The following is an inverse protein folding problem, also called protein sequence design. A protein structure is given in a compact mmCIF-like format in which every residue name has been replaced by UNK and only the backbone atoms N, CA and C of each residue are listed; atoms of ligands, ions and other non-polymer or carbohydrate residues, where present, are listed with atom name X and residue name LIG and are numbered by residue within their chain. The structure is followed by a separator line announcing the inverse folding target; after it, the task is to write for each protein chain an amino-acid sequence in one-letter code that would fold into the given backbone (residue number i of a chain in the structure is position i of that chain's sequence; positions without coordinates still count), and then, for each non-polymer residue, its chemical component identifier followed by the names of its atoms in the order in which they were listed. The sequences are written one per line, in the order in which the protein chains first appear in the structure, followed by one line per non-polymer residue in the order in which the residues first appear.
data_IF_779833645808
#
_entry.id   IF_779833645808
#
_cell.length_a   1.000
_cell.length_b   1.000
_cell.length_c   1.000
_cell.angle_alpha   90.00
_cell.angle_beta   90.00
_cell.angle_gamma   90.00
#
_symmetry.space_group_name_H-M   'P 1'
#
loop_
_entity.id
_entity.type
_entity.pdbx_description
1 polymer ?
#
# COMPACT_ATOMS: atom_id res chain seq x y z
N UNK A 1 -0.38 16.11 4.24
CA UNK A 1 -1.36 15.30 4.81
C UNK A 1 -0.69 14.29 5.45
N UNK A 2 -0.54 14.36 6.55
CA UNK A 2 0.14 13.77 7.42
C UNK A 2 -0.93 12.25 7.77
N UNK A 3 -0.16 11.30 7.72
CA UNK A 3 -1.04 9.91 7.80
C UNK A 3 -1.72 9.24 6.70
N UNK A 4 -1.47 9.43 5.81
CA UNK A 4 -1.59 8.96 4.24
C UNK A 4 -1.46 7.88 4.31
N UNK A 5 -0.23 7.26 4.71
CA UNK A 5 0.39 5.92 4.44
C UNK A 5 0.43 5.86 5.88
N UNK A 6 1.12 4.19 6.41
CA UNK A 6 0.48 4.26 8.01
C UNK A 6 0.82 2.61 7.61
N UNK A 7 2.34 1.89 8.32
CA UNK A 7 3.21 1.08 8.63
C UNK A 7 3.47 0.59 9.85
N UNK A 8 3.33 -0.40 10.31
CA UNK A 8 3.58 -1.42 11.83
C UNK A 8 4.34 -2.11 11.84
N UNK A 9 5.70 -2.31 12.58
CA UNK A 9 6.33 -3.75 12.44
C UNK A 9 7.12 -3.29 14.06
N UNK A 10 6.36 -4.45 14.91
CA UNK A 10 6.91 -4.67 16.14
C UNK A 10 6.18 -3.30 17.54
N UNK A 11 7.54 -2.84 17.77
CA UNK A 11 7.51 -0.87 18.64
C UNK A 11 7.92 -0.23 17.75
N UNK A 12 7.63 0.05 16.25
CA UNK A 12 7.83 1.08 14.97
C UNK A 12 7.01 0.83 14.24
N UNK A 13 6.30 2.28 14.07
CA UNK A 13 5.19 2.90 13.36
C UNK A 13 6.09 3.49 12.53
N UNK A 14 5.72 3.76 11.31
CA UNK A 14 6.15 4.57 9.85
C UNK A 14 4.59 5.20 9.00
N UNK A 15 4.88 6.73 9.43
CA UNK A 15 3.92 7.30 8.90
C UNK A 15 4.43 8.24 7.50
N UNK A 16 3.64 8.41 6.49
CA UNK A 16 4.01 8.96 5.28
C UNK A 16 3.07 10.40 5.28
N UNK A 17 3.90 10.70 4.81
CA UNK A 17 3.09 12.52 4.57
C UNK A 17 3.58 13.01 3.23
N UNK A 18 3.23 12.42 2.06
CA UNK A 18 3.50 13.31 0.57
C UNK A 18 3.64 14.54 0.14
N UNK A 19 3.00 15.21 1.40
CA UNK A 19 2.77 17.03 0.77
C UNK A 19 3.29 17.34 1.50
N UNK A 20 4.57 17.29 2.22
CA UNK A 20 5.05 17.62 3.70
C UNK A 20 6.15 18.82 2.54
N UNK A 21 6.34 20.03 2.94
CA UNK A 21 6.83 21.00 2.17
C UNK A 21 8.26 21.55 2.81
N UNK A 22 8.12 20.94 4.84
CA UNK A 22 8.83 21.65 5.24
C UNK A 22 10.90 21.64 5.07
N UNK A 23 11.65 22.45 5.20
CA UNK A 23 13.12 22.37 4.98
C UNK A 23 13.09 21.01 5.98
N UNK A 24 13.83 20.08 5.93
CA UNK A 24 14.42 19.33 7.24
C UNK A 24 15.22 18.14 6.46
N UNK A 25 16.12 17.85 6.67
CA UNK A 25 17.30 16.25 6.68
C UNK A 25 16.79 16.11 7.56
N UNK A 26 16.24 14.90 8.11
CA UNK A 26 16.51 14.11 9.15
C UNK A 26 17.14 12.55 8.62
N UNK A 27 17.72 12.63 7.93
CA UNK A 27 19.11 11.80 7.63
C UNK A 27 20.10 12.50 7.23
N UNK A 28 21.23 12.82 8.07
CA UNK A 28 22.08 12.91 8.01
C UNK A 28 23.31 11.65 7.23
N UNK A 29 23.09 11.89 6.03
CA UNK A 29 23.86 11.95 4.65
C UNK A 29 25.37 12.61 5.00
N UNK A 30 26.13 12.70 5.48
CA UNK A 30 27.33 13.46 5.61
C UNK A 30 27.70 13.85 4.19
N UNK A 31 28.76 15.12 4.06
CA UNK A 31 28.60 16.07 4.61
C UNK A 31 27.13 16.72 4.12
N UNK A 32 26.91 17.98 4.70
CA UNK A 32 25.79 19.00 4.36
C UNK A 32 25.85 19.62 3.26
N UNK A 33 25.00 19.04 1.90
CA UNK A 33 24.84 20.06 0.90
C UNK A 33 23.83 21.23 1.82
N UNK A 34 24.54 21.94 2.40
CA UNK A 34 23.76 22.71 2.73
C UNK A 34 23.02 23.84 1.29
N UNK A 35 22.26 23.43 1.52
CA UNK A 35 21.03 24.32 0.28
C UNK A 35 20.06 25.32 0.73
N UNK A 36 20.37 25.97 1.86
CA UNK A 36 20.21 26.93 2.25
C UNK A 36 18.45 27.22 2.15
N UNK A 37 18.13 26.18 2.64
CA UNK A 37 16.55 25.53 2.77
C UNK A 37 15.22 26.17 2.67
N UNK A 38 15.22 26.80 1.43
CA UNK A 38 13.68 26.95 0.80
C UNK A 38 12.97 26.02 1.19
N UNK A 39 11.88 26.19 0.97
CA UNK A 39 10.38 25.24 1.14
C UNK A 39 10.61 24.20 -0.07
N UNK A 40 10.49 23.23 -0.38
CA UNK A 40 10.48 22.04 -1.25
C UNK A 40 9.04 21.65 -1.34
N UNK A 41 8.31 22.38 -2.17
CA UNK A 41 6.47 22.12 -2.55
C UNK A 41 6.16 21.05 -2.56
N UNK A 42 5.63 19.59 -1.67
CA UNK A 42 4.94 18.78 -2.30
C UNK A 42 6.44 17.46 -2.51
N UNK A 43 7.37 17.86 -2.04
CA UNK A 43 8.36 16.81 -1.83
C UNK A 43 8.58 15.80 -0.75
N UNK A 44 7.51 15.97 0.24
CA UNK A 44 6.88 14.83 1.36
C UNK A 44 7.94 13.99 1.83
N UNK A 45 7.23 13.70 2.85
CA UNK A 45 8.19 12.84 4.18
C UNK A 45 7.60 11.79 4.65
N UNK A 46 8.87 10.95 5.56
CA UNK A 46 8.21 9.40 6.56
C UNK A 46 8.34 10.03 8.11
N UNK A 47 7.57 9.77 8.79
CA UNK A 47 7.98 9.76 10.01
C UNK A 47 8.06 8.62 11.20
N UNK A 48 8.74 8.51 11.80
CA UNK A 48 9.43 6.91 12.31
C UNK A 48 9.07 7.21 13.45
N UNK A 49 7.58 6.51 14.43
CA UNK A 49 7.82 6.40 15.66
C UNK A 49 7.99 5.57 16.40
N UNK A 50 8.45 5.22 17.60
CA UNK A 50 9.19 3.58 18.59
C UNK A 50 8.28 4.10 19.88
N UNK A 51 7.83 2.56 20.37
CA UNK A 51 6.81 2.50 21.01
C UNK A 51 8.11 2.11 22.52
N UNK A 52 8.06 2.87 23.73
CA UNK A 52 9.21 2.89 24.68
C UNK A 52 8.19 2.58 26.05
N UNK A 53 8.09 1.26 26.17
CA UNK A 53 7.27 1.35 27.50
C UNK A 53 5.66 0.88 27.25
N UNK A 54 5.05 2.50 27.37
CA UNK A 54 3.45 2.69 26.86
C UNK A 54 3.51 4.03 26.11
N UNK A 55 4.60 4.44 25.65
CA UNK A 55 4.71 5.27 25.02
C UNK A 55 5.18 6.01 23.96
N UNK A 56 4.88 6.17 22.64
CA UNK A 56 5.03 6.39 21.63
C UNK A 56 5.98 8.13 21.59
N UNK A 57 6.95 7.74 20.50
CA UNK A 57 7.43 9.07 20.66
C UNK A 57 7.99 9.19 18.90
N UNK A 58 7.94 10.30 18.57
CA UNK A 58 8.88 10.40 17.32
C UNK A 58 10.13 10.42 17.60
N UNK A 59 10.82 9.82 16.32
CA UNK A 59 12.47 9.39 16.80
C UNK A 59 13.24 9.83 15.65
N UNK A 60 12.38 9.42 14.25
CA UNK A 60 13.28 10.19 13.13
C UNK A 60 12.00 10.79 12.02
N UNK A 61 12.28 11.76 11.02
CA UNK A 61 11.79 12.50 10.14
C UNK A 61 12.88 11.97 9.13
N UNK A 62 12.45 11.02 7.73
CA UNK A 62 12.79 11.44 6.76
C UNK A 62 12.55 11.71 5.62
N UNK A 63 13.35 12.32 4.41
CA UNK A 63 13.04 13.01 3.37
C UNK A 63 13.62 12.35 2.41
N UNK A 64 13.39 11.96 1.30
CA UNK A 64 13.59 11.36 0.17
C UNK A 64 15.70 12.25 -0.29
N UNK A 65 16.15 11.57 -0.22
CA UNK A 65 17.89 11.82 -0.74
C UNK A 65 17.76 13.02 -2.07
N UNK A 66 18.15 13.69 -2.52
CA UNK A 66 18.24 14.69 -3.66
C UNK A 66 16.38 14.68 -3.79
N UNK A 67 15.70 15.05 -3.33
CA UNK A 67 14.13 15.52 -3.24
C UNK A 67 14.80 16.94 -4.06
N UNK A 68 12.82 16.58 -4.79
CA UNK A 68 12.76 17.87 -5.27
C UNK A 68 11.37 18.33 -5.79
N UNK A 69 10.85 19.40 -6.14
CA UNK A 69 9.44 19.44 -6.21
C UNK A 69 8.45 18.58 -6.62
N UNK A 70 7.06 18.12 -5.94
CA UNK A 70 6.05 17.22 -6.50
C UNK A 70 6.52 15.62 -6.56
N UNK A 71 7.64 15.14 -5.51
CA UNK A 71 8.22 14.00 -5.17
C UNK A 71 7.34 12.88 -4.95
N UNK A 72 6.11 13.49 -3.82
CA UNK A 72 5.65 12.92 -3.03
C UNK A 72 5.46 11.87 -2.46
N UNK A 73 6.79 11.74 -1.55
CA UNK A 73 7.82 10.68 -0.81
C UNK A 73 6.98 10.77 0.12
N UNK A 74 6.63 9.24 0.57
CA UNK A 74 5.73 9.13 1.75
C UNK A 74 4.42 8.87 1.22
N UNK A 75 3.92 8.41 -0.09
CA UNK A 75 2.50 7.88 -0.58
C UNK A 75 2.06 6.57 -0.14
N UNK A 76 3.23 5.83 0.19
CA UNK A 76 3.27 4.73 0.11
C UNK A 76 4.14 4.46 1.51
N UNK A 77 4.38 3.50 2.60
CA UNK A 77 5.36 3.23 2.96
C UNK A 77 4.94 1.77 3.57
N UNK A 78 6.35 1.37 4.27
CA UNK A 78 6.27 -1.03 4.64
C UNK A 78 7.49 -0.70 5.78
N UNK A 79 7.56 -1.23 6.57
CA UNK A 79 8.36 -1.36 7.96
C UNK A 79 8.46 -2.80 8.30
N UNK A 80 9.85 -3.56 8.06
CA UNK A 80 9.85 -4.88 8.94
C UNK A 80 10.93 -4.29 9.64
N UNK A 81 11.19 -4.75 10.87
CA UNK A 81 11.91 -4.79 12.03
C UNK A 81 12.62 -3.19 11.83
N UNK A 82 14.21 -3.73 11.53
CA UNK A 82 15.02 -2.63 10.64
C UNK A 82 15.07 -2.08 9.47
N UNK A 83 13.78 -2.69 8.27
CA UNK A 83 13.60 -2.00 7.43
C UNK A 83 12.77 -1.15 6.99
N UNK A 84 12.55 0.18 5.95
CA UNK A 84 11.66 1.36 5.84
C UNK A 84 11.84 1.18 4.44
N UNK A 85 10.52 1.00 3.64
CA UNK A 85 10.56 1.38 2.41
C UNK A 85 9.65 2.54 2.10
N UNK A 86 9.93 3.43 1.59
CA UNK A 86 9.09 4.39 0.85
C UNK A 86 9.10 4.79 -0.29
N UNK A 87 7.95 5.03 -0.71
CA UNK A 87 7.05 5.41 -1.98
C UNK A 87 7.73 7.11 -2.59
N UNK A 88 7.64 7.26 -3.43
CA UNK A 88 7.78 8.55 -4.08
C UNK A 88 7.70 8.46 -5.42
N UNK A 89 5.65 8.28 -5.47
CA UNK A 89 4.73 7.97 -7.15
C UNK A 89 5.31 9.27 -8.03
N UNK A 90 5.46 10.46 -7.75
CA UNK A 90 6.04 11.43 -8.64
C UNK A 90 7.05 11.70 -9.22
N UNK A 91 7.86 10.61 -8.32
CA UNK A 91 9.26 10.89 -8.67
C UNK A 91 9.65 10.78 -10.82
N UNK A 92 10.23 11.39 -11.27
CA UNK A 92 10.65 11.90 -12.53
C UNK A 92 11.73 11.44 -13.22
N UNK A 93 13.10 10.73 -12.40
CA UNK A 93 14.13 10.81 -12.61
C UNK A 93 14.67 9.31 -13.78
N UNK A 94 15.10 9.66 -14.75
CA UNK A 94 15.67 9.01 -15.76
C UNK A 94 15.94 7.12 -15.41
N UNK A 95 16.87 7.53 -14.31
CA UNK A 95 17.29 6.33 -13.55
C UNK A 95 16.70 5.14 -13.67
N UNK A 96 16.89 3.65 -14.37
CA UNK A 96 16.67 2.64 -14.24
C UNK A 96 17.09 1.34 -13.20
N UNK A 97 16.58 0.79 -12.67
CA UNK A 97 16.39 -0.60 -11.75
C UNK A 97 17.07 -0.20 -10.65
N UNK A 98 17.58 -0.55 -10.17
CA UNK A 98 18.43 -0.92 -8.71
C UNK A 98 19.52 -0.06 -8.65
N UNK A 99 19.61 0.97 -7.60
CA UNK A 99 21.12 1.19 -7.35
C UNK A 99 21.05 1.85 -5.27
N UNK A 100 22.46 1.16 -5.30
CA UNK A 100 22.73 1.66 -3.55
C UNK A 100 23.08 2.85 -3.44
N UNK A 101 23.29 3.93 -4.11
CA UNK A 101 23.10 5.16 -4.21
C UNK A 101 21.98 6.04 -4.63
N UNK A 102 21.43 6.85 -4.09
CA UNK A 102 20.30 7.84 -4.95
C UNK A 102 21.11 8.44 -5.92
N UNK A 103 20.48 8.48 -7.13
CA UNK A 103 20.96 9.05 -8.57
C UNK A 103 21.13 10.71 -8.17
N UNK A 104 22.62 10.85 -8.29
CA UNK A 104 22.53 13.00 -8.35
C UNK A 104 21.99 13.76 -9.66
N UNK A 105 21.28 14.64 -9.49
CA UNK A 105 20.80 14.89 -10.67
C UNK A 105 20.06 14.98 -11.20
N UNK A 106 19.45 15.94 -11.87
CA UNK A 106 17.79 16.70 -11.98
C UNK A 106 17.39 15.91 -13.36
N UNK A 107 17.92 14.36 -14.08
CA UNK A 107 17.25 13.93 -15.34
C UNK A 107 15.81 13.67 -15.24
N UNK A 108 14.82 14.83 -15.60
CA UNK A 108 13.66 14.43 -14.81
C UNK A 108 13.16 14.22 -16.00
N UNK A 109 13.00 13.97 -17.27
CA UNK A 109 11.66 13.66 -18.11
C UNK A 109 10.57 12.24 -17.96
N UNK A 110 11.48 11.28 -17.06
CA UNK A 110 10.31 10.09 -17.09
C UNK A 110 8.84 10.22 -15.86
N UNK A 111 8.10 11.93 -16.08
CA UNK A 111 7.49 12.26 -15.18
C UNK A 111 6.02 11.31 -14.61
N UNK A 112 6.38 11.33 -13.50
CA UNK A 112 5.58 10.81 -12.78
C UNK A 112 5.69 8.78 -12.74
N UNK A 113 6.84 8.40 -13.14
CA UNK A 113 7.46 7.04 -13.61
C UNK A 113 7.38 6.60 -11.97
N UNK A 114 7.95 7.48 -11.19
CA UNK A 114 8.09 6.70 -9.80
C UNK A 114 9.46 6.03 -9.16
N UNK A 115 9.16 5.68 -7.81
CA UNK A 115 10.69 4.90 -7.18
C UNK A 115 10.33 5.11 -5.82
N UNK A 116 10.75 3.95 -5.29
CA UNK A 116 11.11 3.63 -3.84
C UNK A 116 12.31 3.99 -3.15
N UNK A 117 12.47 4.19 -2.05
CA UNK A 117 13.86 4.23 -1.16
C UNK A 117 13.34 3.34 0.07
N UNK A 118 14.54 2.43 0.06
CA UNK A 118 14.77 1.79 1.36
C UNK A 118 15.79 1.88 2.07
N UNK A 119 15.68 2.22 3.33
CA UNK A 119 16.44 2.83 4.38
C UNK A 119 16.50 1.63 5.62
N UNK A 120 17.81 1.93 6.49
CA UNK A 120 18.43 1.10 7.23
C UNK A 120 18.87 2.20 8.34
N UNK A 121 18.95 1.13 9.31
CA UNK A 121 19.67 1.88 10.76
C UNK A 121 21.24 2.11 10.31
N UNK A 122 21.75 3.32 11.00
CA UNK A 122 23.16 3.45 11.34
C UNK A 122 23.15 4.26 12.27
N UNK A 123 23.59 3.65 13.59
CA UNK A 123 23.32 4.17 14.60
C UNK A 123 22.02 4.78 15.43
N UNK A 124 21.49 6.22 15.61
CA UNK A 124 20.44 6.45 15.72
C UNK A 124 19.58 7.01 14.60
N UNK A 125 20.52 6.92 13.27
CA UNK A 125 19.96 7.49 12.23
C UNK A 125 19.29 6.01 11.41
N UNK A 126 18.55 6.67 10.25
CA UNK A 126 17.95 6.22 9.46
C UNK A 126 18.89 6.17 8.08
N UNK A 127 19.36 5.92 7.31
CA UNK A 127 20.44 6.12 5.35
C UNK A 127 19.57 4.89 4.78
N UNK A 128 19.41 5.95 3.63
CA UNK A 128 18.99 5.31 2.40
C UNK A 128 20.17 4.58 2.16
N UNK A 129 19.70 2.86 1.59
CA UNK A 129 20.45 1.95 1.26
C UNK A 129 20.07 1.89 -0.08
N UNK A 130 19.05 1.28 -0.52
CA UNK A 130 18.22 1.29 -2.05
C UNK A 130 17.57 2.22 -2.29
N UNK A 131 17.58 2.30 -3.76
CA UNK A 131 16.82 3.27 -4.64
C UNK A 131 16.41 2.18 -5.70
N UNK A 132 14.71 1.99 -5.67
CA UNK A 132 14.17 1.60 -6.43
C UNK A 132 13.63 2.07 -7.73
N UNK A 133 14.02 1.71 -8.98
CA UNK A 133 13.22 2.35 -9.76
C UNK A 133 12.68 0.70 -10.94
N UNK A 134 11.51 1.13 -11.87
CA UNK A 134 10.91 0.07 -12.85
C UNK A 134 12.32 -0.01 -13.48
N UNK A 135 12.53 -1.68 -13.95
CA UNK A 135 13.77 -1.55 -14.92
C UNK A 135 13.01 -1.29 -16.20
N UNK A 136 12.40 -0.73 -16.61
CA UNK A 136 11.52 -0.73 -17.87
C UNK A 136 10.59 0.63 -17.94
N UNK A 137 11.53 1.77 -17.41
CA UNK A 137 10.87 3.49 -17.01
C UNK A 137 10.74 3.72 -18.38
N UNK A 138 9.56 4.39 -17.80
CA UNK A 138 8.28 4.96 -18.49
C UNK A 138 7.26 6.00 -17.93
N UNK A 139 7.02 7.04 -18.41
CA UNK A 139 6.09 8.06 -17.84
C UNK A 139 5.04 7.24 -17.18
N UNK A 140 4.43 7.58 -16.49
CA UNK A 140 2.74 7.51 -15.66
C UNK A 140 2.89 6.19 -14.92
N UNK A 141 3.83 5.67 -15.19
CA UNK A 141 4.45 3.79 -13.84
C UNK A 141 3.96 4.01 -12.93
N UNK A 142 3.65 5.11 -12.02
CA UNK A 142 3.73 5.48 -10.35
C UNK A 142 4.11 4.45 -9.53
N UNK A 143 5.17 3.92 -10.14
CA UNK A 143 6.06 2.82 -9.03
C UNK A 143 6.29 3.18 -7.89
N UNK A 144 6.08 2.85 -6.77
CA UNK A 144 5.63 2.64 -5.43
C UNK A 144 4.48 3.11 -4.95
N UNK A 145 3.57 3.35 -5.78
CA UNK A 145 2.10 3.97 -5.19
C UNK A 145 1.62 2.73 -4.39
N UNK A 146 2.16 1.48 -4.26
CA UNK A 146 1.90 0.91 -3.21
C UNK A 146 3.21 -0.37 -2.48
N UNK A 147 3.53 -0.40 -1.74
CA UNK A 147 5.06 -1.14 -1.07
C UNK A 147 4.56 -2.01 0.08
N UNK A 148 5.36 -3.40 -0.08
CA UNK A 148 4.97 -4.11 1.04
C UNK A 148 6.47 -5.04 1.45
N UNK A 149 6.64 -5.54 2.43
CA UNK A 149 7.96 -5.59 3.03
C UNK A 149 7.76 -7.31 3.71
N UNK A 150 8.44 -8.18 2.94
CA UNK A 150 8.59 -9.11 4.06
C UNK A 150 10.33 -9.20 4.74
N UNK A 151 10.81 -10.46 5.26
CA UNK A 151 11.95 -10.09 6.02
C UNK A 151 13.05 -10.81 4.72
N UNK A 152 12.15 -11.12 4.06
CA UNK A 152 13.63 -11.20 2.83
C UNK A 152 13.29 -10.57 0.91
N UNK A 153 11.56 -10.10 0.75
CA UNK A 153 11.63 -9.61 -0.18
C UNK A 153 10.76 -7.93 -0.01
N UNK A 154 10.78 -7.32 -0.99
CA UNK A 154 10.03 -6.01 -0.94
C UNK A 154 9.32 -6.56 -2.70
N UNK A 155 7.81 -5.71 -2.61
CA UNK A 155 6.89 -5.70 -3.29
C UNK A 155 6.36 -4.38 -3.41
N UNK A 156 6.68 -3.82 -4.97
CA UNK A 156 6.25 -2.66 -5.02
C UNK A 156 5.24 -2.44 -6.28
N UNK A 157 4.04 -1.65 -6.01
CA UNK A 157 3.09 -1.38 -7.63
C UNK A 157 3.51 -0.22 -8.44
N UNK A 158 3.46 -0.72 -9.24
CA UNK A 158 3.45 0.62 -10.55
C UNK A 158 2.36 0.37 -11.19
N UNK A 159 0.96 1.00 -10.94
CA UNK A 159 -0.53 0.91 -11.51
C UNK A 159 -0.71 1.31 -12.96
N UNK A 160 0.52 2.21 -12.99
CA UNK A 160 0.40 2.87 -14.86
C UNK A 160 1.55 1.83 -15.41
N UNK A 161 1.94 0.74 -15.05
CA UNK A 161 2.77 0.40 -15.98
C UNK A 161 1.68 -0.51 -17.40
N UNK A 162 2.00 0.19 -18.16
CA UNK A 162 1.30 -0.38 -19.82
C UNK A 162 1.94 -1.63 -20.41
N UNK A 163 3.41 -2.09 -20.02
CA UNK A 163 3.73 -3.35 -20.98
C UNK A 163 3.02 -4.10 -20.95
N UNK A 164 2.38 -4.51 -22.05
CA UNK A 164 1.28 -5.79 -22.30
C UNK A 164 0.02 -5.82 -22.43
N UNK A 165 0.09 -4.44 -21.69
CA UNK A 165 -1.65 -4.03 -21.81
C UNK A 165 -1.91 -2.35 -21.06
N UNK A 166 -2.56 -1.83 -22.30
CA UNK A 166 -2.41 -0.18 -22.23
C UNK A 166 -2.85 0.52 -20.67
N UNK A 167 -1.69 0.80 -19.44
CA UNK A 167 -2.83 1.24 -17.89
C UNK A 167 -3.10 -0.01 -17.35
N UNK A 168 -2.59 -1.17 -18.11
CA UNK A 168 -2.71 -2.82 -17.12
C UNK A 168 -1.77 -2.41 -15.78
N UNK A 169 -1.15 -1.89 -15.47
CA UNK A 169 -0.59 -2.00 -13.85
C UNK A 169 0.20 -3.23 -14.12
N UNK A 170 1.63 -3.26 -13.17
CA UNK A 170 2.79 -4.66 -12.74
C UNK A 170 2.72 -4.24 -11.29
N UNK A 171 3.45 -5.20 -11.06
CA UNK A 171 4.00 -5.18 -9.53
C UNK A 171 5.53 -6.07 -9.91
N UNK A 172 6.66 -5.42 -8.62
CA UNK A 172 7.99 -5.77 -8.92
C UNK A 172 8.18 -6.55 -7.72
N UNK A 173 8.47 -7.40 -7.75
CA UNK A 173 8.93 -8.14 -6.80
C UNK A 173 10.92 -8.43 -6.44
N UNK A 174 11.29 -7.65 -5.22
CA UNK A 174 13.01 -7.87 -5.25
C UNK A 174 13.19 -8.71 -3.99
N UNK A 175 14.23 -9.19 -4.17
CA UNK A 175 14.61 -10.00 -2.88
C UNK A 175 16.24 -9.34 -2.52
N UNK A 176 16.28 -8.90 -1.31
CA UNK A 176 17.01 -8.30 -0.81
C UNK A 176 17.56 -9.13 0.64
N UNK A 177 18.96 -8.71 1.12
CA UNK A 177 19.55 -8.93 2.26
C UNK A 177 20.44 -7.83 2.75
N UNK A 178 21.75 -7.82 3.48
CA UNK A 178 22.53 -7.19 4.23
C UNK A 178 23.26 -6.24 3.02
N UNK A 179 23.05 -6.90 2.00
CA UNK A 179 24.27 -7.19 1.33
C UNK A 179 24.23 -6.94 -0.59
N UNK A 180 22.58 -7.46 -0.95
CA UNK A 180 22.26 -7.26 -1.97
C UNK A 180 20.26 -6.55 -2.23
N UNK A 181 20.25 -6.59 -3.18
CA UNK A 181 19.06 -6.87 -3.84
C UNK A 181 18.69 -6.46 -5.25
N UNK A 182 18.39 -7.64 -5.77
CA UNK A 182 17.86 -8.03 -7.04
C UNK A 182 16.25 -8.32 -7.42
N UNK A 183 15.92 -8.01 -8.91
CA UNK A 183 14.87 -8.04 -9.19
C UNK A 183 14.73 -9.44 -9.39
N UNK A 184 13.22 -9.92 -8.64
CA UNK A 184 12.97 -11.34 -8.91
C UNK A 184 12.18 -12.05 -9.38
N UNK A 185 11.09 -11.17 -9.89
CA UNK A 185 10.12 -11.25 -10.12
C UNK A 185 9.34 -9.86 -11.12
N UNK A 186 9.21 -9.85 -12.44
CA UNK A 186 7.71 -9.19 -12.69
C UNK A 186 6.71 -9.37 -12.92
N UNK A 187 5.73 -8.87 -12.50
CA UNK A 187 4.05 -9.88 -11.87
C UNK A 187 3.12 -9.08 -12.51
N UNK A 188 1.93 -9.50 -13.19
CA UNK A 188 1.02 -9.43 -14.02
C UNK A 188 0.34 -10.75 -13.83
N UNK A 189 -1.17 -10.20 -13.94
CA UNK A 189 -2.19 -11.59 -14.13
C UNK A 189 -2.04 -11.73 -15.78
N UNK A 190 -2.55 -13.37 -15.58
CA UNK A 190 -2.32 -14.51 -16.72
C UNK A 190 -3.23 -13.33 -18.07
N UNK A 191 -4.36 -12.94 -17.70
CA UNK A 191 -5.46 -11.68 -18.55
C UNK A 191 -5.04 -10.66 -17.80
N UNK A 192 -4.42 -9.55 -19.46
CA UNK A 192 -4.07 -8.26 -18.81
C UNK A 192 -5.02 -7.43 -19.73
N UNK A 193 -5.78 -7.09 -18.68
CA UNK A 193 -6.87 -5.88 -19.53
C UNK A 193 -6.54 -4.22 -19.03
N UNK A 194 -6.57 -3.90 -20.38
CA UNK A 194 -6.42 -2.35 -20.43
C UNK A 194 -7.46 -1.54 -19.15
N UNK A 195 -6.26 -0.48 -18.53
CA UNK A 195 -6.86 -0.22 -17.54
C UNK A 195 -7.12 -1.09 -15.71
N UNK A 196 -7.04 -2.02 -15.88
CA UNK A 196 -7.47 -2.79 -14.86
C UNK A 196 -6.69 -1.97 -13.41
N UNK A 197 -5.20 -1.18 -13.67
CA UNK A 197 -4.63 -1.12 -12.01
C UNK A 197 -4.09 -1.83 -11.30
N UNK A 198 -3.81 -2.98 -11.99
CA UNK A 198 -3.11 -4.10 -11.13
C UNK A 198 -1.92 -3.49 -10.43
N UNK A 199 -1.40 -3.48 -9.47
CA UNK A 199 -0.53 -2.99 -8.41
C UNK A 199 -0.96 -1.68 -8.10
N UNK A 200 -2.20 -1.42 -7.54
CA UNK A 200 -2.66 -0.30 -6.89
C UNK A 200 -2.63 -0.84 -5.52
N UNK A 201 -2.63 -1.43 -4.98
CA UNK A 201 -2.67 -2.07 -3.74
C UNK A 201 -1.42 -3.87 -3.69
N UNK A 202 -0.88 -3.60 -2.94
CA UNK A 202 0.14 -5.20 -2.74
C UNK A 202 0.22 -5.53 -1.36
N UNK A 203 0.14 -6.79 -1.15
CA UNK A 203 0.73 -7.35 0.13
C UNK A 203 1.54 -8.67 0.08
N UNK A 204 2.35 -9.47 1.06
CA UNK A 204 3.36 -9.56 0.71
C UNK A 204 3.41 -10.74 1.89
N UNK A 205 3.40 -11.89 2.05
CA UNK A 205 4.21 -13.11 3.13
C UNK A 205 5.33 -13.37 2.71
N UNK A 206 5.99 -14.69 3.07
CA UNK A 206 6.88 -15.57 2.95
C UNK A 206 7.02 -15.90 1.53
N UNK A 207 5.90 -16.70 0.73
CA UNK A 207 6.02 -17.17 -0.10
C UNK A 207 4.55 -17.24 -1.20
N UNK A 208 4.19 -16.33 -0.43
CA UNK A 208 2.35 -15.83 -0.85
C UNK A 208 2.75 -13.85 -1.31
N UNK A 209 1.96 -13.44 -2.52
CA UNK A 209 1.92 -12.36 -2.93
C UNK A 209 0.30 -11.44 -3.20
N UNK A 210 0.07 -10.90 -2.74
CA UNK A 210 -1.51 -10.57 -3.20
C UNK A 210 -1.25 -9.50 -3.81
N UNK A 211 -1.89 -9.04 -5.06
CA UNK A 211 -1.89 -7.53 -5.93
C UNK A 211 -3.15 -7.36 -5.89
N UNK A 212 -3.74 -6.19 -5.59
CA UNK A 212 -5.04 -5.44 -6.20
C UNK A 212 -5.23 -5.04 -7.65
N UNK A 213 -6.40 -4.97 -8.24
CA UNK A 213 -6.63 -4.50 -9.40
C UNK A 213 -8.10 -3.75 -9.48
N UNK A 214 -8.27 -2.79 -8.92
CA UNK A 214 -9.48 -2.17 -8.42
C UNK A 214 -10.48 -1.97 -9.85
N UNK A 215 -9.41 -1.73 -10.69
CA UNK A 215 -10.55 -1.40 -12.30
C UNK A 215 -10.74 -2.55 -12.98
N UNK A 216 -9.79 -3.76 -12.76
CA UNK A 216 -10.65 -5.07 -13.27
C UNK A 216 -12.27 -5.24 -13.86
N UNK A 217 -12.19 -5.46 -14.95
CA UNK A 217 -13.71 -5.87 -15.59
C UNK A 217 -13.93 -7.47 -16.20
N UNK A 218 -14.80 -7.53 -15.99
CA UNK A 218 -16.27 -6.82 -15.72
C UNK A 218 -16.64 -7.04 -14.17
N UNK A 219 -15.73 -7.58 -13.48
CA UNK A 219 -16.05 -7.90 -12.22
C UNK A 219 -15.91 -6.60 -10.85
N UNK A 220 -15.74 -5.31 -11.67
CA UNK A 220 -15.76 -4.22 -10.63
C UNK A 220 -14.51 -4.48 -9.53
N UNK A 221 -12.84 -5.23 -10.10
CA UNK A 221 -11.98 -4.89 -9.57
C UNK A 221 -11.75 -6.76 -9.04
N UNK A 222 -10.45 -6.91 -8.79
CA UNK A 222 -10.10 -8.54 -8.63
C UNK A 222 -8.56 -8.16 -7.60
N UNK A 223 -8.52 -9.14 -6.89
CA UNK A 223 -6.92 -9.20 -5.65
C UNK A 223 -6.24 -10.98 -6.83
N UNK A 224 -5.50 -10.85 -7.01
CA UNK A 224 -4.86 -11.86 -7.30
C UNK A 224 -4.01 -11.88 -6.35
N UNK A 225 -3.97 -13.67 -6.29
CA UNK A 225 -2.61 -14.07 -5.17
C UNK A 225 -1.42 -14.96 -5.97
N UNK A 226 -0.07 -14.86 -5.83
CA UNK A 226 0.59 -15.30 -6.29
C UNK A 226 1.51 -15.90 -5.55
N UNK A 227 1.97 -17.51 -6.00
CA UNK A 227 2.63 -18.27 -4.75
C UNK A 227 3.76 -18.52 -5.55
N UNK A 228 5.00 -18.58 -4.32
CA UNK A 228 6.71 -18.66 -4.86
C UNK A 228 6.57 -20.56 -5.33
N UNK A 229 7.43 -20.72 -6.66
CA UNK A 229 8.14 -22.04 -6.51
C UNK A 229 9.24 -21.63 -7.04
N UNK A 230 10.42 -22.22 -6.19
CA UNK A 230 11.89 -21.72 -6.24
C UNK A 230 11.79 -20.72 -6.46
N UNK A 231 12.94 -19.49 -7.43
CA UNK A 231 12.79 -18.26 -8.14
C UNK A 231 11.51 -17.99 -8.71
N UNK A 232 10.56 -18.51 -9.00
CA UNK A 232 9.25 -18.01 -9.96
C UNK A 232 8.41 -17.91 -8.90
N UNK A 233 7.32 -16.51 -9.51
CA UNK A 233 6.26 -15.84 -8.82
C UNK A 233 4.77 -16.55 -9.67
N UNK A 234 3.99 -17.51 -9.85
CA UNK A 234 3.05 -18.00 -10.48
C UNK A 234 1.97 -17.31 -10.06
N UNK A 235 1.11 -16.86 -10.71
CA UNK A 235 -0.33 -16.57 -10.04
C UNK A 235 -1.00 -18.47 -9.94
N UNK A 236 -1.78 -17.99 -8.47
CA UNK A 236 -1.96 -18.94 -7.83
C UNK A 236 -3.37 -19.19 -8.06
N UNK A 237 -4.49 -17.70 -7.77
CA UNK A 237 -5.88 -17.66 -7.94
C UNK A 237 -6.09 -15.90 -8.57
N UNK A 238 -7.02 -15.94 -8.77
CA UNK A 238 -7.97 -14.82 -9.11
C UNK A 238 -9.44 -15.08 -8.17
N UNK A 239 -9.23 -13.65 -7.42
CA UNK A 239 -10.60 -13.64 -6.14
C UNK A 239 -11.55 -12.53 -6.48
N UNK A 240 -12.38 -12.72 -6.63
CA UNK A 240 -13.54 -11.19 -6.62
C UNK A 240 -14.43 -11.40 -5.56
N UNK A 241 -15.31 -10.43 -5.30
CA UNK A 241 -16.44 -10.44 -4.50
C UNK A 241 -17.41 -11.41 -5.05
N UNK A 242 -18.15 -12.12 -3.82
CA UNK A 242 -19.12 -12.97 -4.48
C UNK A 242 -20.42 -12.33 -4.56
N UNK A 243 -21.02 -10.68 -4.13
CA UNK A 243 -21.82 -9.75 -4.77
C UNK A 243 -21.26 -8.63 -5.53
N UNK A 244 -20.40 -8.92 -6.78
CA UNK A 244 -19.78 -7.73 -7.06
C UNK A 244 -20.40 -6.86 -7.82
N UNK A 245 -20.84 -5.55 -8.05
CA UNK A 245 -21.55 -4.64 -8.48
C UNK A 245 -20.47 -3.60 -8.80
N UNK A 246 -20.91 -2.90 -10.10
CA UNK A 246 -20.55 -1.79 -10.72
C UNK A 246 -20.08 -0.60 -9.82
N UNK A 247 -18.62 -0.43 -9.66
CA UNK A 247 -18.29 0.58 -9.31
C UNK A 247 -17.60 0.19 -7.87
N UNK A 248 -17.81 -1.22 -7.27
CA UNK A 248 -17.63 -1.74 -5.97
C UNK A 248 -15.70 -1.68 -5.74
N UNK A 249 -15.08 -1.65 -6.59
CA UNK A 249 -13.66 -1.36 -6.16
C UNK A 249 -13.02 -2.93 -5.83
N UNK A 250 -13.21 -3.77 -5.37
CA UNK A 250 -12.77 -5.17 -5.37
C UNK A 250 -11.26 -4.71 -5.10
N UNK A 251 -10.66 -5.15 -4.29
CA UNK A 251 -8.72 -5.37 -4.58
C UNK A 251 -8.65 -3.82 -4.71
N UNK A 252 -9.39 -2.99 -3.96
CA UNK A 252 -8.40 -1.35 -3.50
C UNK A 252 -7.55 -1.51 -2.36
N UNK A 253 -7.67 -2.18 -1.90
CA UNK A 253 -6.54 -2.60 -0.48
C UNK A 253 -7.06 -4.11 -0.45
N UNK A 254 -5.33 -4.45 0.22
CA UNK A 254 -5.48 -5.88 0.34
C UNK A 254 -4.09 -5.64 1.42
N UNK A 255 -4.46 -6.94 2.33
CA UNK A 255 -3.43 -7.48 3.36
C UNK A 255 -3.25 -8.63 3.21
N UNK A 256 -2.39 -9.40 3.95
CA UNK A 256 -1.82 -10.81 3.87
C UNK A 256 -1.33 -10.97 5.32
N UNK A 257 -1.61 -12.16 5.28
CA UNK A 257 -0.84 -12.41 7.08
C UNK A 257 -1.25 -14.14 6.69
N UNK A 258 0.03 -15.16 7.33
CA UNK A 258 0.24 -16.56 7.03
C UNK A 258 -1.09 -17.44 5.92
N UNK A 259 -2.01 -17.36 6.39
CA UNK A 259 -2.86 -18.56 5.36
C UNK A 259 -4.32 -17.61 4.95
N UNK A 260 -4.52 -16.06 5.41
CA UNK A 260 -5.55 -15.02 5.04
C UNK A 260 -5.31 -14.22 4.69
N UNK A 261 -6.02 -13.98 3.60
CA UNK A 261 -6.27 -12.52 2.67
C UNK A 261 -7.78 -11.49 3.12
N UNK A 262 -6.99 -10.49 3.42
CA UNK A 262 -8.00 -9.26 3.34
C UNK A 262 -8.30 -8.54 2.49
N UNK A 263 -9.19 -8.41 1.46
CA UNK A 263 -9.60 -7.54 0.56
C UNK A 263 -10.92 -6.52 0.90
N UNK A 264 -10.23 -5.22 0.90
CA UNK A 264 -11.60 -4.11 0.80
C UNK A 264 -11.88 -3.72 -0.59
N UNK A 265 -13.03 -3.50 -0.47
CA UNK A 265 -13.93 -3.29 -1.81
C UNK A 265 -15.12 -1.51 -0.89
N UNK A 266 -14.56 -0.10 -0.98
CA UNK A 266 -15.07 0.52 -0.64
C UNK A 266 -16.55 1.00 -1.22
N UNK A 267 -16.49 0.99 -2.59
CA UNK A 267 -17.57 1.16 -3.42
C UNK A 267 -18.66 0.59 -3.47
N UNK A 268 -18.50 -0.98 -2.29
CA UNK A 268 -19.57 -1.70 -2.26
C UNK A 268 -20.75 -0.68 -1.64
N UNK A 269 -22.39 -1.06 -2.05
CA UNK A 269 -23.13 -0.45 -1.62
C UNK A 269 -24.73 -1.37 -0.57
N UNK A 270 -24.06 -2.36 -0.07
CA UNK A 270 -25.05 -2.59 1.09
C UNK A 270 -25.25 -2.41 2.19
N UNK A 271 -26.42 -2.31 2.01
CA UNK A 271 -26.72 -1.30 3.72
C UNK A 271 -26.80 -2.57 5.31
N UNK A 272 -26.18 -3.85 4.75
CA UNK A 272 -25.77 -4.69 5.81
C UNK A 272 -25.08 -4.04 7.19
N UNK A 273 -24.92 -3.84 8.37
CA UNK A 273 -24.33 -3.63 9.36
C UNK A 273 -23.82 -4.62 9.92
N UNK A 274 -23.74 -5.98 9.70
CA UNK A 274 -23.26 -7.61 10.62
C UNK A 274 -22.05 -7.86 9.65
N UNK A 275 -21.32 -9.29 9.81
CA UNK A 275 -20.16 -9.96 9.28
C UNK A 275 -21.36 -10.96 9.48
N UNK A 276 -21.17 -11.57 7.80
CA UNK A 276 -21.49 -12.73 7.38
C UNK A 276 -20.70 -13.78 7.53
N UNK A 277 -20.99 -15.08 7.84
CA UNK A 277 -19.83 -15.75 7.83
C UNK A 277 -20.02 -16.86 7.05
N UNK A 278 -18.72 -17.42 6.49
CA UNK A 278 -19.11 -18.43 4.83
C UNK A 278 -18.72 -17.35 3.49
N UNK A 279 -19.07 -17.96 2.48
CA UNK A 279 -19.31 -17.93 0.94
C UNK A 279 -20.25 -16.46 0.60
N UNK A 280 -21.33 -16.46 1.30
CA UNK A 280 -22.24 -15.48 0.96
C UNK A 280 -21.99 -13.98 1.54
N UNK A 281 -22.74 -12.90 0.42
CA UNK A 281 -22.88 -11.26 1.22
C UNK A 281 -24.36 -11.46 0.47
N UNK A 282 -24.79 -10.16 0.73
CA UNK A 282 -25.30 -9.17 1.18
C UNK A 282 -25.76 -8.55 -0.89
N UNK A 283 -26.16 -8.56 -1.38
CA UNK A 283 -26.67 -8.04 -2.78
C UNK A 283 -27.56 -7.03 -3.13
N UNK A 284 -27.95 -6.12 -1.94
CA UNK A 284 -28.53 -4.80 -2.05
C UNK A 284 -27.91 -3.62 -2.07
N UNK A 285 -28.63 -2.86 -2.72
CA UNK A 285 -27.53 -1.75 -3.43
C UNK A 285 -27.77 -0.44 -2.67
N UNK A 286 -28.51 -0.72 -1.70
CA UNK A 286 -29.51 0.63 -0.81
C UNK A 286 -28.86 1.46 -0.01
N UNK A 287 -27.42 1.45 -0.09
CA UNK A 287 -26.20 2.27 0.76
C UNK A 287 -25.16 2.74 -0.19
N UNK A 288 -24.96 3.29 -1.01
CA UNK A 288 -24.15 3.44 -1.79
C UNK A 288 -22.71 3.98 -1.38
N UNK A 289 -21.75 2.97 -1.60
CA UNK A 289 -20.49 3.58 -0.91
C UNK A 289 -20.45 3.10 0.45
N UNK A 290 -20.98 2.21 1.18
CA UNK A 290 -20.69 2.20 2.69
C UNK A 290 -19.26 1.45 2.52
N UNK A 291 -19.16 0.54 1.65
CA UNK A 291 -17.99 -0.01 1.33
C UNK A 291 -17.74 -1.72 2.40
N UNK A 292 -17.02 -2.21 2.00
CA UNK A 292 -17.13 -4.35 2.47
C UNK A 292 -15.50 -4.13 2.31
N UNK A 293 -15.25 -5.16 3.12
CA UNK A 293 -14.41 -6.16 3.26
C UNK A 293 -14.20 -7.65 3.52
N UNK A 294 -13.52 -8.77 2.68
CA UNK A 294 -14.14 -9.90 2.13
C UNK A 294 -12.84 -10.66 2.74
N UNK A 295 -12.76 -11.82 3.98
CA UNK A 295 -11.74 -12.75 4.18
C UNK A 295 -12.16 -13.65 3.46
N UNK A 296 -10.55 -13.98 3.06
CA UNK A 296 -10.19 -15.15 2.21
C UNK A 296 -9.22 -16.46 2.94
N UNK A 297 -9.47 -17.83 3.12
CA UNK A 297 -8.46 -18.35 3.85
C UNK A 297 -8.18 -19.44 2.77
N UNK A 298 -7.11 -19.51 2.80
CA UNK A 298 -5.93 -20.87 1.90
C UNK A 298 -6.70 -22.12 1.95
N UNK A 299 -7.45 -22.99 1.56
CA UNK A 299 -7.58 -24.44 1.07
C UNK A 299 -6.51 -24.93 -0.22
N UNK A 300 -5.40 -25.65 0.24
CA UNK A 300 -4.46 -26.07 -0.61
C UNK A 300 -3.84 -25.16 -1.42
N UNK A 301 -4.32 -25.20 -2.95
CA UNK A 301 -4.51 -23.87 -3.84
C UNK A 301 -5.11 -22.86 -3.92
N UNK A 302 -6.51 -23.21 -3.55
CA UNK A 302 -7.68 -22.09 -3.22
C UNK A 302 -7.82 -21.42 -2.64
N UNK A 303 -8.76 -20.26 -2.39
CA UNK A 303 -8.89 -19.76 -1.81
C UNK A 303 -10.36 -19.26 -1.58
N UNK A 304 -11.23 -19.89 -0.99
CA UNK A 304 -12.49 -19.99 -0.59
C UNK A 304 -12.81 -18.38 0.14
N UNK A 305 -13.65 -17.59 0.17
CA UNK A 305 -14.25 -16.58 0.66
C UNK A 305 -14.83 -17.12 2.21
N UNK A 306 -14.67 -16.57 3.76
CA UNK A 306 -14.81 -17.07 4.65
C UNK A 306 -15.68 -16.15 5.50
N UNK A 307 -15.65 -14.58 5.20
CA UNK A 307 -16.65 -13.87 5.83
C UNK A 307 -16.14 -12.62 4.43
N UNK A 308 -17.83 -12.04 4.88
CA UNK A 308 -17.73 -10.93 4.40
C UNK A 308 -18.23 -9.54 5.65
N UNK A 309 -17.38 -8.37 5.67
CA UNK A 309 -17.04 -7.50 7.06
C UNK A 309 -18.02 -6.26 6.40
N UNK A 310 -18.75 -5.96 7.39
CA UNK A 310 -19.31 -4.12 7.19
C UNK A 310 -19.31 -3.72 8.35
N UNK A 311 -18.90 -2.70 8.36
CA UNK A 311 -19.21 -2.00 9.66
C UNK A 311 -20.41 -2.18 10.10
N UNK A 312 -20.66 -1.64 11.34
CA UNK A 312 -21.77 -2.09 11.98
C UNK A 312 -22.32 -0.52 12.69
N UNK A 313 -22.19 0.35 12.21
CA UNK A 313 -22.96 1.64 11.50
C UNK A 313 -22.76 2.29 10.24
N UNK A 314 -21.76 1.06 9.13
CA UNK A 314 -22.03 1.45 7.75
C UNK A 314 -23.22 2.12 7.10
N UNK A 315 -22.85 3.46 7.13
CA UNK A 315 -23.67 4.12 5.93
C UNK A 315 -23.30 4.82 4.40
N UNK A 316 -24.29 5.13 3.75
CA UNK A 316 -23.77 6.17 2.47
C UNK A 316 -22.33 6.95 2.32
N UNK A 317 -21.65 6.57 1.61
CA UNK A 317 -20.32 7.55 1.78
C UNK A 317 -19.33 7.26 2.92
N UNK A 318 -19.27 6.22 3.53
CA UNK A 318 -18.82 5.94 4.66
C UNK A 318 -17.01 5.52 4.33
N UNK A 319 -16.89 4.30 2.92
CA UNK A 319 -16.05 4.03 1.82
C UNK A 319 -14.76 2.90 3.41
N UNK A 320 -16.04 2.53 3.72
CA UNK A 320 -15.40 0.61 4.35
C UNK A 320 -14.78 -0.03 3.34
N UNK A 321 -13.34 -0.56 4.40
CA UNK A 321 -12.98 -1.19 3.13
C UNK A 321 -11.53 -0.36 2.35
N UNK A 322 -12.22 0.84 2.30
CA UNK A 322 -10.44 1.82 1.78
C UNK A 322 -8.93 1.77 2.38
N UNK A 323 -8.89 1.20 3.35
CA UNK A 323 -7.66 0.45 3.66
C UNK A 323 -7.91 -0.46 4.96
N UNK A 324 -6.49 -2.10 4.86
CA UNK A 324 -6.96 -3.02 5.24
C UNK A 324 -6.12 -3.88 5.66
N UNK A 325 -5.78 -3.91 7.21
CA UNK A 325 -4.65 -4.62 7.66
C UNK A 325 -4.98 -5.78 7.92
N UNK A 326 -4.26 -7.11 7.84
CA UNK A 326 -4.56 -8.27 8.73
C UNK A 326 -3.00 -8.98 9.51
N UNK A 327 -3.64 -9.40 10.77
CA UNK A 327 -2.60 -9.54 11.36
C UNK A 327 -2.84 -10.66 12.14
N UNK A 328 -2.44 -12.35 12.10
CA UNK A 328 -2.78 -13.41 12.81
C UNK A 328 -4.38 -13.30 12.82
N UNK A 329 -5.12 -13.57 14.04
CA UNK A 329 -6.83 -13.25 14.18
C UNK A 329 -7.23 -11.98 14.50
N UNK A 330 -6.34 -10.77 13.77
CA UNK A 330 -6.99 -9.20 13.98
C UNK A 330 -6.97 -9.13 12.32
N UNK A 331 -8.50 -8.16 12.57
CA UNK A 331 -8.67 -7.65 11.44
C UNK A 331 -8.97 -5.80 11.87
N UNK A 332 -8.11 -4.77 10.94
CA UNK A 332 -8.26 -3.54 10.93
C UNK A 332 -8.61 -3.38 9.81
N UNK A 333 -10.10 -2.90 9.11
CA UNK A 333 -10.92 -1.98 8.00
C UNK A 333 -10.72 -0.18 8.76
N UNK A 334 -10.30 0.31 7.35
CA UNK A 334 -11.00 1.89 7.39
C UNK A 334 -12.21 2.19 6.63
N UNK A 335 -12.51 3.19 7.31
CA UNK A 335 -14.20 4.26 6.47
C UNK A 335 -13.52 5.38 6.62
N UNK A 336 -12.31 6.09 6.24
CA UNK A 336 -12.08 7.47 6.13
C UNK A 336 -13.31 8.74 5.80
N UNK A 337 -14.48 8.04 5.76
CA UNK A 337 -15.11 9.20 5.15
C UNK A 337 -16.38 8.88 6.05
N UNK A 338 -16.65 7.62 7.27
CA UNK A 338 -17.48 7.53 8.68
C UNK A 338 -17.50 8.94 9.38
N UNK A 339 -18.60 9.34 9.95
CA UNK A 339 -19.13 11.15 10.00
C UNK A 339 -19.73 10.75 11.43
N UNK A 340 -19.73 10.05 12.07
CA UNK A 340 -20.42 9.68 13.58
C UNK A 340 -19.29 11.05 14.40
N UNK A 341 -19.80 11.24 15.63
CA UNK A 341 -19.57 11.81 16.72
C UNK A 341 -18.52 11.60 17.56
N UNK A 342 -18.64 10.00 17.46
CA UNK A 342 -17.63 9.27 18.26
C UNK A 342 -16.35 9.67 18.31
N UNK A 343 -15.92 9.79 19.56
CA UNK A 343 -14.19 10.92 19.63
C UNK A 343 -13.56 9.65 20.48
N UNK A 344 -14.20 8.58 20.77
CA UNK A 344 -13.61 7.49 21.94
C UNK A 344 -13.53 5.87 21.11
N UNK A 345 -12.75 5.26 21.63
CA UNK A 345 -12.79 3.79 21.00
C UNK A 345 -13.78 2.88 21.87
N UNK A 346 -14.70 2.67 21.24
CA UNK A 346 -15.95 1.62 21.59
C UNK A 346 -15.18 -0.17 21.80
N UNK A 347 -15.17 -0.93 22.71
CA UNK A 347 -14.69 -2.17 22.79
C UNK A 347 -16.12 -2.51 22.59
N UNK A 348 -16.59 -3.45 21.55
CA UNK A 348 -17.72 -4.12 22.02
C UNK A 348 -18.63 -4.12 20.46
N UNK A 349 -20.19 -4.25 20.75
CA UNK A 349 -20.99 -4.31 19.70
C UNK A 349 -22.09 -2.94 19.85
N UNK A 350 -21.09 -1.95 20.10
CA UNK A 350 -21.86 -0.99 20.29
C UNK A 350 -21.03 -0.15 19.04
N UNK A 351 -21.83 0.47 18.21
CA UNK A 351 -21.42 1.33 17.17
C UNK A 351 -22.01 2.67 17.50
N UNK A 352 -21.43 3.82 16.79
CA UNK A 352 -21.75 5.18 16.45
C UNK A 352 -22.92 5.07 15.87
N UNK A 353 -24.11 5.84 16.74
CA UNK A 353 -25.59 5.63 16.00
C UNK A 353 -25.56 6.79 14.98
N UNK A 354 -25.28 7.94 15.34
CA UNK A 354 -25.07 9.45 15.07
C UNK A 354 -24.45 10.03 14.17
N UNK A 355 -24.36 10.54 12.93
CA UNK A 355 -23.51 11.27 11.95
C UNK A 355 -24.28 12.86 12.18
N UNK A 356 -23.04 13.75 12.49
CA UNK A 356 -22.90 14.73 13.18
C UNK A 356 -21.74 15.63 12.77
N UNK A 357 -21.13 15.37 12.04
CA UNK A 357 -20.28 16.42 11.66
C UNK A 357 -20.60 16.78 9.87
N UNK A 358 -21.26 17.66 9.60
CA UNK A 358 -21.42 18.13 8.79
C UNK A 358 -20.18 19.49 8.04
#
# INVERSE_FOLDING_TARGET
RFGQSVAISGSTIVVGSPFEDSPGTAVVTEPPFDIGLNRINDSGAAYVFKLGGSTWTETAFIKAPNSVQDYLFGSSVAVNGTVIAVGSTADNKNTSGISTSPPGGNANSKTNSGAVHVFGPSGSLWVARIYLKPSNVATEMKFGTSVALSSTAIMVGAPGDSTLGANSGAAYLYRYDASSCVLESYVKPSVTLPGQQFGISVGLGTNLAVVGAPSDTPNSGSAYVFARSGSTWAQQSHLTASNSSSGDRFGASVSISGSMILVGSPGESSSQTTITHGTSSASDQSAPTSGAAYVYRQSGTTWPQIAYVKAGNGKTTDTFGSGVLISDNTLVVGAPNEDSNQKSLSNGSATATNSGLT
#
